data_IF_325644364077
#
_entry.id   IF_325644364077
#
_cell.length_a   1.000
_cell.length_b   1.000
_cell.length_c   1.000
_cell.angle_alpha   90.00
_cell.angle_beta   90.00
_cell.angle_gamma   90.00
#
_symmetry.space_group_name_H-M   'P 1'
#
loop_
_entity.id
_entity.type
_entity.pdbx_description
1 polymer ?
#
# COMPACT_ATOMS: atom_id res chain seq x y z
N UNK A 1 9.89 5.95 0.57
CA UNK A 1 9.19 5.17 0.12
C UNK A 1 9.29 6.49 -1.18
N UNK A 2 8.51 7.71 -1.66
CA UNK A 2 8.12 8.06 -2.91
C UNK A 2 9.75 8.57 -3.83
N UNK A 3 10.85 7.99 -3.31
CA UNK A 3 11.89 8.04 -4.06
C UNK A 3 12.20 6.74 -4.68
N UNK A 4 11.57 5.38 -4.27
CA UNK A 4 11.44 4.02 -4.34
C UNK A 4 10.25 3.90 -5.29
N UNK A 5 10.74 2.84 -6.46
CA UNK A 5 9.68 3.38 -7.50
C UNK A 5 8.74 2.05 -7.15
N UNK A 6 9.15 0.99 -6.51
CA UNK A 6 8.34 -0.25 -6.10
C UNK A 6 8.02 -0.20 -4.78
N UNK A 7 8.64 0.71 -3.90
CA UNK A 7 7.34 1.01 -3.16
C UNK A 7 6.16 2.21 -3.25
N UNK A 8 6.61 2.57 -4.31
CA UNK A 8 5.47 3.34 -5.10
C UNK A 8 4.31 2.66 -5.45
N UNK A 9 4.76 1.73 -6.51
CA UNK A 9 3.73 1.09 -7.19
C UNK A 9 3.21 0.47 -5.97
N UNK A 10 4.02 -0.41 -5.14
CA UNK A 10 2.81 -0.99 -4.06
C UNK A 10 1.51 0.08 -3.53
N UNK A 11 2.00 1.69 -2.92
CA UNK A 11 0.73 1.98 -2.95
C UNK A 11 -0.40 1.69 -3.62
N UNK A 12 -0.62 2.09 -4.97
CA UNK A 12 -1.56 1.82 -6.04
C UNK A 12 -2.09 0.17 -5.83
N UNK A 13 -1.03 -0.73 -5.81
CA UNK A 13 -2.08 -1.87 -5.90
C UNK A 13 -2.50 -2.35 -4.09
N UNK A 14 -2.18 -1.66 -3.18
CA UNK A 14 -1.98 -1.78 -1.62
C UNK A 14 -3.71 -0.73 -1.55
N UNK A 15 -3.79 0.62 -2.58
CA UNK A 15 -5.43 1.40 -2.62
C UNK A 15 -6.10 0.57 -3.55
N UNK A 16 -5.38 -0.23 -4.79
CA UNK A 16 -7.03 -1.34 -5.14
C UNK A 16 -7.44 -2.40 -4.41
N UNK A 17 -6.78 -3.23 -3.62
CA UNK A 17 -6.66 -4.02 -2.69
C UNK A 17 -8.25 -3.93 -1.72
N UNK A 18 -7.62 -2.43 -0.95
CA UNK A 18 -8.96 -1.71 -0.07
C UNK A 18 -9.85 -1.48 -1.08
N UNK A 19 -10.04 -0.57 -2.19
CA UNK A 19 -11.46 -0.35 -2.69
C UNK A 19 -11.96 -1.91 -3.18
N UNK A 20 -11.35 -3.00 -3.84
CA UNK A 20 -12.04 -4.14 -3.91
C UNK A 20 -12.49 -4.80 -2.76
N UNK A 21 -12.17 -4.63 -2.06
CA UNK A 21 -12.59 -5.07 -0.20
C UNK A 21 -13.91 -4.49 -0.14
N UNK A 22 -13.97 -3.00 0.19
CA UNK A 22 -14.51 -2.47 0.51
C UNK A 22 -16.61 -2.47 -0.98
N UNK A 23 -15.93 -2.57 -1.60
CA UNK A 23 -16.55 -3.21 -2.83
C UNK A 23 -17.35 -4.25 -2.88
N UNK A 24 -16.78 -5.16 -2.31
CA UNK A 24 -17.06 -6.50 -2.61
C UNK A 24 -18.05 -6.76 -1.19
N UNK A 25 -17.85 -5.70 0.13
CA UNK A 25 -18.32 -5.61 1.35
C UNK A 25 -19.76 -4.45 0.89
N UNK A 26 -19.79 -4.32 -0.26
CA UNK A 26 -20.96 -3.59 -0.20
C UNK A 26 -21.19 -2.03 0.11
N UNK A 27 -19.37 -1.74 0.15
CA UNK A 27 -19.49 -0.12 0.47
C UNK A 27 -18.92 0.56 -0.78
N UNK A 28 -19.20 1.83 -1.00
CA UNK A 28 -18.58 2.73 -2.18
C UNK A 28 -17.71 3.39 -1.25
N UNK A 29 -16.22 3.93 -1.49
CA UNK A 29 -15.87 4.87 -1.44
C UNK A 29 -15.86 5.87 -1.87
N UNK A 30 -15.61 7.44 -0.35
CA UNK A 30 -15.73 8.35 -0.99
C UNK A 30 -14.95 9.30 -2.20
N UNK A 31 -15.50 10.53 -2.66
CA UNK A 31 -14.43 11.21 -3.31
C UNK A 31 -13.23 11.09 -2.05
N UNK A 32 -11.80 11.06 -2.89
CA UNK A 32 -10.23 10.74 -1.99
C UNK A 32 -9.82 12.55 -2.13
N UNK A 33 -8.83 12.20 -1.24
CA UNK A 33 -7.80 13.61 -1.30
C UNK A 33 -7.84 14.50 -2.27
N UNK A 34 -7.76 15.26 -2.81
CA UNK A 34 -7.63 16.40 -3.38
C UNK A 34 -9.04 16.12 -4.76
N UNK A 35 -10.23 15.78 -4.35
CA UNK A 35 -10.88 15.42 -5.52
C UNK A 35 -10.69 14.51 -6.28
N UNK A 36 -9.77 13.38 -5.86
CA UNK A 36 -9.89 12.29 -6.63
C UNK A 36 -10.92 10.85 -6.45
N UNK A 37 -11.34 10.73 -7.71
CA UNK A 37 -12.38 9.74 -7.79
C UNK A 37 -11.87 8.38 -7.35
N UNK A 38 -12.62 7.73 -6.64
CA UNK A 38 -12.58 6.12 -6.18
C UNK A 38 -11.80 5.29 -7.20
N UNK A 39 -12.46 5.47 -8.54
CA UNK A 39 -11.66 4.76 -9.98
C UNK A 39 -10.76 4.82 -10.08
N UNK A 40 -9.78 5.54 -9.93
CA UNK A 40 -8.41 5.98 -10.30
C UNK A 40 -7.51 4.59 -9.27
N UNK A 41 -8.16 4.13 -8.52
CA UNK A 41 -7.87 2.87 -7.49
C UNK A 41 -7.78 1.55 -8.21
N UNK A 42 -8.86 1.56 -9.60
CA UNK A 42 -8.98 0.17 -10.59
C UNK A 42 -7.49 0.39 -11.13
N UNK A 43 -6.75 1.49 -11.69
CA UNK A 43 -5.88 1.15 -12.49
C UNK A 43 -5.75 -0.02 -13.14
N UNK A 44 -6.65 0.28 -14.52
CA UNK A 44 -6.97 -0.42 -15.16
C UNK A 44 -6.28 -0.97 -16.39
N UNK A 45 -5.64 0.23 -16.82
CA UNK A 45 -3.95 0.17 -17.47
C UNK A 45 -3.33 0.51 -17.06
N UNK A 46 -1.97 1.15 -18.07
CA UNK A 46 -0.91 1.58 -17.74
C UNK A 46 -1.02 2.97 -17.65
N UNK A 47 -1.61 3.96 -18.45
CA UNK A 47 -1.64 5.32 -18.40
C UNK A 47 -2.58 5.47 -16.98
N UNK A 48 -3.44 4.66 -16.49
CA UNK A 48 -4.03 5.27 -15.26
C UNK A 48 -3.17 4.42 -13.75
N UNK A 49 -2.20 3.63 -14.26
CA UNK A 49 -1.20 3.45 -13.37
C UNK A 49 0.15 4.67 -13.06
N UNK A 50 0.06 5.19 -13.75
CA UNK A 50 1.29 6.00 -14.37
C UNK A 50 0.51 7.56 -14.06
N UNK A 51 -0.68 7.82 -14.00
CA UNK A 51 -1.04 8.93 -13.30
C UNK A 51 -1.25 8.72 -11.97
N UNK A 52 -1.67 7.33 -11.51
CA UNK A 52 -1.54 7.51 -10.18
C UNK A 52 -0.47 7.30 -9.32
N UNK A 53 0.59 7.16 -10.05
CA UNK A 53 2.23 7.36 -9.45
C UNK A 53 2.69 8.26 -9.73
N UNK A 54 2.31 9.67 -10.55
CA UNK A 54 2.55 11.30 -10.68
C UNK A 54 1.87 11.71 -9.33
N UNK A 55 0.45 11.03 -9.25
CA UNK A 55 -0.73 12.12 -8.00
C UNK A 55 0.26 11.57 -6.52
N UNK A 56 1.06 10.39 -6.50
CA UNK A 56 1.40 10.24 -5.37
C UNK A 56 2.65 11.26 -4.85
N UNK A 57 3.59 11.50 -5.83
CA UNK A 57 4.73 12.53 -5.97
C UNK A 57 4.52 13.31 -5.87
N UNK A 58 3.08 14.16 -6.21
CA UNK A 58 2.83 15.57 -6.14
C UNK A 58 1.67 15.55 -4.71
N UNK A 59 0.96 14.87 -4.14
CA UNK A 59 0.28 14.80 -3.49
C UNK A 59 1.00 15.19 -1.77
N UNK A 60 2.22 14.04 -1.94
CA UNK A 60 3.05 13.77 -0.52
C UNK A 60 4.46 14.33 -0.54
N UNK A 61 4.29 15.29 -1.78
CA UNK A 61 5.86 16.18 -2.12
C UNK A 61 6.02 17.19 -0.57
N UNK A 62 5.29 17.66 0.15
CA UNK A 62 5.39 18.59 0.70
C UNK A 62 5.88 17.44 2.51
N UNK A 63 5.37 16.19 2.36
CA UNK A 63 5.47 15.43 3.21
C UNK A 63 6.51 14.51 3.43
N UNK A 64 7.80 14.85 2.39
CA UNK A 64 8.47 13.45 2.35
C UNK A 64 9.64 13.83 3.30
N UNK A 65 9.53 14.50 4.76
CA UNK A 65 10.17 14.45 5.37
C UNK A 65 9.27 14.21 6.99
N UNK A 66 8.12 13.86 6.47
CA UNK A 66 6.70 13.35 8.08
C UNK A 66 7.46 12.28 7.55
N UNK A 67 7.77 11.41 9.13
CA UNK A 67 7.64 9.57 9.52
C UNK A 67 5.91 9.53 9.94
N UNK A 68 5.95 8.57 9.49
CA UNK A 68 4.40 7.65 9.61
C UNK A 68 4.47 7.63 11.29
N UNK A 69 3.72 6.81 11.71
CA UNK A 69 3.13 6.84 13.14
C UNK A 69 4.13 5.48 13.12
N UNK A 70 2.90 4.14 12.05
CA UNK A 70 3.69 3.23 12.27
C UNK A 70 5.43 2.82 12.12
N UNK A 71 6.25 4.01 11.62
CA UNK A 71 7.55 3.81 11.68
C UNK A 71 7.73 4.46 12.63
N UNK A 72 7.65 5.21 13.49
CA UNK A 72 7.77 5.88 14.86
C UNK A 72 7.90 4.55 15.97
N UNK A 73 6.97 3.65 15.61
CA UNK A 73 6.51 2.90 16.94
C UNK A 73 7.61 1.86 16.42
N UNK A 74 7.71 1.34 15.13
CA UNK A 74 9.20 0.48 14.72
C UNK A 74 9.94 0.68 15.24
N UNK A 75 10.86 1.84 14.96
CA UNK A 75 11.62 2.71 15.66
C UNK A 75 12.05 2.68 16.98
N UNK A 76 11.01 2.58 17.94
CA UNK A 76 10.87 2.61 19.01
C UNK A 76 10.56 1.01 19.90
N UNK A 77 10.99 0.38 18.96
CA UNK A 77 10.78 -0.88 18.98
C UNK A 77 9.26 -1.29 19.20
N UNK A 78 8.17 -0.69 19.31
CA UNK A 78 6.73 -0.79 20.01
C UNK A 78 5.92 -1.95 18.67
N UNK A 79 4.86 -2.12 19.40
CA UNK A 79 3.90 -3.25 18.65
C UNK A 79 2.80 -2.07 17.50
N UNK A 80 3.16 -2.53 16.13
CA UNK A 80 1.97 -1.02 15.48
C UNK A 80 0.78 -1.37 14.98
N UNK A 81 -0.25 -0.95 14.32
CA UNK A 81 -1.70 -1.18 14.19
C UNK A 81 -1.57 -1.75 12.76
N UNK A 82 -0.70 -2.28 12.23
CA UNK A 82 -0.79 -2.91 11.03
C UNK A 82 -1.53 -4.34 11.05
N UNK A 83 -1.83 -4.96 12.31
CA UNK A 83 -3.33 -5.59 12.14
C UNK A 83 -4.14 -5.21 12.13
N UNK A 84 -4.37 -3.81 12.49
CA UNK A 84 -5.89 -3.21 12.64
C UNK A 84 -6.11 -2.48 11.43
N UNK A 85 -4.96 -2.05 10.17
CA UNK A 85 -4.79 -1.58 8.90
C UNK A 85 -5.05 -2.78 8.12
N UNK A 86 -3.95 -3.21 7.42
CA UNK A 86 -3.60 -4.03 6.56
C UNK A 86 -4.22 -5.10 6.99
N UNK A 87 -4.05 -5.69 8.26
CA UNK A 87 -4.88 -6.90 8.23
C UNK A 87 -5.92 -6.91 8.29
N UNK A 88 -6.60 -5.98 8.60
CA UNK A 88 -8.36 -5.83 8.65
C UNK A 88 -8.59 -6.33 7.14
N UNK A 89 -7.87 -5.34 6.08
CA UNK A 89 -8.13 -5.79 4.74
C UNK A 89 -8.00 -6.93 4.47
N UNK A 90 -7.20 -7.89 4.44
CA UNK A 90 -6.70 -9.12 4.32
C UNK A 90 -7.91 -9.96 5.25
N UNK A 91 -8.50 -9.88 6.53
CA UNK A 91 -9.96 -10.45 6.38
C UNK A 91 -10.81 -10.20 6.27
N UNK A 92 -10.85 -8.78 5.57
CA UNK A 92 -11.84 -8.69 4.35
C UNK A 92 -12.10 -9.15 3.39
N UNK A 93 -10.75 -9.29 2.46
CA UNK A 93 -10.47 -10.02 1.52
C UNK A 93 -11.07 -11.53 1.63
N UNK A 94 -9.99 -12.31 2.97
CA UNK A 94 -11.11 -13.74 3.04
C UNK A 94 -12.21 -13.93 2.65
N UNK A 95 -13.07 -12.86 3.46
CA UNK A 95 -14.55 -13.23 3.90
C UNK A 95 -15.01 -13.02 2.23
N UNK A 96 -14.89 -12.07 1.17
CA UNK A 96 -15.29 -11.86 0.23
C UNK A 96 -14.64 -12.39 -0.89
N UNK A 97 -13.77 -13.21 -0.43
CA UNK A 97 -13.46 -14.18 -2.17
C UNK A 97 -12.46 -12.89 -2.68
N UNK A 98 -11.82 -11.72 -1.58
CA UNK A 98 -10.73 -10.97 -2.86
C UNK A 98 -9.50 -11.33 -2.35
N UNK A 99 -8.15 -11.63 -3.21
CA UNK A 99 -6.97 -12.07 -3.26
C UNK A 99 -6.34 -10.34 -2.44
N UNK A 100 -5.82 -10.09 -1.32
CA UNK A 100 -5.16 -9.15 -0.53
C UNK A 100 -3.32 -8.87 -0.77
N UNK A 101 -3.21 -10.08 -1.71
CA UNK A 101 -1.47 -10.36 -1.81
C UNK A 101 -0.13 -9.60 -1.35
N UNK A 102 -0.71 -7.49 -2.16
CA UNK A 102 -0.03 -6.81 -1.34
C UNK A 102 -0.01 -6.18 0.24
N UNK A 103 -1.46 -6.70 0.75
CA UNK A 103 -1.77 -6.03 2.18
C UNK A 103 -1.05 -7.03 2.68
N UNK A 104 -1.30 -8.69 2.47
CA UNK A 104 -0.95 -9.66 3.37
C UNK A 104 0.83 -9.43 3.16
N UNK A 105 1.68 -9.04 2.72
CA UNK A 105 2.72 -8.60 2.16
C UNK A 105 3.17 -7.57 3.55
N UNK A 106 2.56 -6.71 3.06
CA UNK A 106 2.87 -5.72 4.22
C UNK A 106 2.56 -6.36 5.52
N UNK A 107 1.82 -6.90 6.22
CA UNK A 107 1.35 -7.63 7.66
C UNK A 107 2.68 -8.60 7.40
N UNK A 108 2.85 -9.43 6.40
CA UNK A 108 3.94 -10.62 7.22
C UNK A 108 5.20 -9.52 7.46
N UNK A 109 5.93 -8.70 6.36
CA UNK A 109 7.42 -7.80 6.73
C UNK A 109 7.17 -6.89 7.94
N UNK A 110 6.09 -5.87 8.15
CA UNK A 110 5.88 -5.83 9.58
C UNK A 110 6.04 -6.42 10.59
N UNK A 111 5.04 -7.50 10.74
CA UNK A 111 5.38 -8.43 11.87
C UNK A 111 6.21 -9.03 12.27
N UNK A 112 7.46 -9.50 11.42
CA UNK A 112 8.61 -9.80 11.07
C UNK A 112 9.81 -8.92 11.63
N UNK A 113 9.04 -7.38 11.60
CA UNK A 113 10.26 -6.60 12.19
C UNK A 113 9.89 -6.16 13.70
N UNK A 114 8.79 -5.81 13.98
CA UNK A 114 8.12 -5.80 15.10
C UNK A 114 9.26 -7.03 15.99
N UNK A 115 9.51 -8.83 15.80
CA UNK A 115 9.41 -9.13 16.14
C UNK A 115 11.44 -9.76 16.36
N UNK A 116 11.94 -8.68 15.14
CA UNK A 116 13.13 -8.35 15.32
C UNK A 116 13.55 -10.10 14.55
N UNK A 117 12.75 -9.97 13.54
CA UNK A 117 13.20 -11.08 12.42
C UNK A 117 13.79 -10.76 11.27
N UNK A 118 13.28 -9.83 10.93
CA UNK A 118 14.16 -8.79 9.41
C UNK A 118 14.28 -7.62 10.35
N UNK A 119 15.32 -6.70 9.38
CA UNK A 119 15.57 -4.71 9.89
C UNK A 119 14.60 -4.51 9.37
N UNK A 120 14.48 -3.44 10.27
CA UNK A 120 13.79 -1.97 9.62
C UNK A 120 15.04 -1.48 8.38
N UNK A 121 14.15 -1.69 7.15
CA UNK A 121 15.37 -1.66 6.13
C UNK A 121 14.37 -0.92 4.77
N UNK A 122 14.35 -0.27 4.20
CA UNK A 122 13.76 0.10 2.46
C UNK A 122 13.82 -1.12 1.80
N UNK A 123 14.88 -2.02 1.72
CA UNK A 123 15.59 -2.99 1.49
C UNK A 123 14.41 -4.50 0.96
N UNK A 124 13.33 -4.19 2.33
CA UNK A 124 12.23 -5.11 2.64
C UNK A 124 11.30 -4.62 1.07
N UNK A 125 10.98 -3.84 0.69
CA UNK A 125 10.42 -3.89 -0.50
C UNK A 125 10.90 -4.70 -1.45
N UNK A 126 11.79 -5.73 -1.72
CA UNK A 126 12.75 -6.49 -2.34
C UNK A 126 11.95 -8.47 -2.29
N UNK A 127 11.24 -7.99 -1.25
CA UNK A 127 10.26 -9.28 -0.52
C UNK A 127 9.16 -9.23 -1.27
N UNK A 128 8.01 -7.81 -2.20
CA UNK A 128 7.20 -8.12 -2.61
C UNK A 128 7.12 -9.23 -4.14
N UNK A 129 7.17 -10.19 -4.28
CA UNK A 129 6.66 -10.87 -5.48
C UNK A 129 6.20 -9.63 -6.85
N UNK A 130 7.26 -9.76 -7.18
CA UNK A 130 7.40 -8.88 -9.11
C UNK A 130 6.25 -9.43 -9.56
N UNK A 131 6.00 -10.62 -9.90
CA UNK A 131 5.42 -11.45 -11.08
C UNK A 131 3.62 -10.96 -10.35
N UNK A 132 3.43 -10.01 -9.26
CA UNK A 132 2.24 -9.45 -8.90
C UNK A 132 1.63 -8.42 -9.55
N UNK A 133 3.02 -7.11 -10.33
CA UNK A 133 2.70 -6.31 -10.75
C UNK A 133 2.46 -6.55 -12.14
N UNK A 134 1.19 -5.77 -12.46
CA UNK A 134 0.52 -6.37 -13.68
C UNK A 134 0.78 -5.01 -14.52
N UNK A 135 1.26 -4.08 -13.96
CA UNK A 135 1.96 -2.64 -14.77
C UNK A 135 3.18 -2.54 -14.68
N UNK A 136 3.98 -1.66 -16.10
CA UNK A 136 5.44 -1.37 -15.34
C UNK A 136 6.03 -0.82 -14.79
N UNK A 137 6.92 -0.81 -13.30
CA UNK A 137 6.98 0.58 -12.85
C UNK A 137 7.45 1.52 -13.38
N UNK A 138 6.48 2.27 -12.73
CA UNK A 138 6.99 3.85 -12.99
C UNK A 138 8.58 4.29 -12.57
N UNK A 139 9.04 4.96 -14.00
CA UNK A 139 10.22 5.57 -13.77
C UNK A 139 10.46 6.87 -14.12
N UNK A 140 10.71 7.40 -13.23
CA UNK A 140 10.77 9.15 -13.25
C UNK A 140 12.16 9.58 -14.11
#
# INVERSE_FOLDING_TARGET
VLDNDVARACLSYLGREVKQCCEAAGYRLPILLHEQSPETLDIADQAMFDADQEMFLTMYSDMRTAKASMLQDLEKGKPTEVRMINGYVCETGDKYGIDTPFNDKVVEIVTKIEKGELPLSMDNVALFDRSLFTYDLYQA
#
